data_IF_405349374869
#
_entry.id   IF_405349374869
#
_cell.length_a   1.000
_cell.length_b   1.000
_cell.length_c   1.000
_cell.angle_alpha   90.00
_cell.angle_beta   90.00
_cell.angle_gamma   90.00
#
_symmetry.space_group_name_H-M   'P 1'
#
loop_
_entity.id
_entity.type
_entity.pdbx_description
1 polymer ?
#
# COMPACT_ATOMS: atom_id res chain seq x y z
N UNK A 1 -14.26 6.02 -6.04
CA UNK A 1 -13.20 6.64 -6.74
C UNK A 1 -12.48 7.18 -5.58
N UNK A 2 -10.53 7.11 -5.70
CA UNK A 2 -9.45 7.26 -4.79
C UNK A 2 -9.77 8.86 -5.39
N UNK A 3 -9.13 9.22 -3.79
CA UNK A 3 -9.27 10.85 -4.04
C UNK A 3 -7.41 10.91 -4.30
N UNK A 4 -6.78 11.65 -5.17
CA UNK A 4 -5.18 12.21 -5.10
C UNK A 4 -4.54 12.74 -3.51
N UNK A 5 -4.22 12.05 -2.74
CA UNK A 5 -3.62 13.21 -1.59
C UNK A 5 -1.89 12.89 -1.43
N UNK A 6 -1.92 13.88 -2.42
CA UNK A 6 -0.37 14.59 -2.80
C UNK A 6 0.21 15.72 -2.12
N UNK A 7 1.44 16.16 -2.46
CA UNK A 7 2.02 17.50 -1.49
C UNK A 7 2.16 18.41 -2.50
N UNK A 8 1.29 19.73 -2.28
CA UNK A 8 1.26 20.76 -3.26
C UNK A 8 2.19 21.23 -3.19
N UNK A 9 3.08 21.88 -3.91
CA UNK A 9 4.18 22.76 -4.01
C UNK A 9 5.66 21.76 -3.56
N UNK A 10 5.48 20.23 -3.61
CA UNK A 10 6.46 19.51 -3.20
C UNK A 10 7.97 19.88 -3.45
N UNK A 11 8.66 20.63 -4.26
CA UNK A 11 9.47 20.89 -4.79
C UNK A 11 9.33 22.35 -5.52
N UNK A 12 10.27 23.19 -5.27
CA UNK A 12 10.98 24.66 -5.73
C UNK A 12 11.05 24.18 -7.30
N UNK A 13 10.13 25.22 -8.24
CA UNK A 13 10.52 24.41 -9.49
C UNK A 13 11.87 25.17 -9.76
N UNK A 14 12.63 26.59 -9.34
CA UNK A 14 13.72 27.18 -9.21
C UNK A 14 14.98 25.91 -9.07
N UNK A 15 14.74 24.93 -8.54
CA UNK A 15 15.90 24.41 -8.19
C UNK A 15 15.73 23.18 -8.77
N UNK A 16 14.68 22.52 -10.06
CA UNK A 16 14.16 21.79 -10.74
C UNK A 16 15.00 22.39 -12.28
N UNK A 17 14.57 23.23 -12.61
CA UNK A 17 15.15 24.35 -13.73
C UNK A 17 16.46 24.59 -13.90
N UNK A 18 17.08 24.79 -12.67
CA UNK A 18 18.46 25.03 -12.18
C UNK A 18 19.59 23.86 -13.07
N UNK A 19 20.06 24.72 -13.97
CA UNK A 19 21.33 23.84 -14.99
C UNK A 19 22.37 23.24 -14.24
N UNK A 20 22.29 21.82 -14.26
CA UNK A 20 23.75 21.18 -13.74
C UNK A 20 22.76 20.55 -12.13
N UNK A 21 21.47 21.09 -12.27
CA UNK A 21 20.92 20.59 -11.17
C UNK A 21 21.24 18.70 -10.74
N UNK A 22 21.25 18.39 -9.46
CA UNK A 22 21.49 16.72 -9.28
C UNK A 22 20.03 15.65 -9.59
N UNK A 23 18.88 16.67 -9.51
CA UNK A 23 17.32 15.80 -10.14
C UNK A 23 16.82 15.51 -11.43
N UNK A 24 17.46 16.20 -11.94
CA UNK A 24 17.49 16.12 -13.49
C UNK A 24 18.35 15.87 -14.66
N UNK A 25 18.43 14.67 -15.06
CA UNK A 25 19.38 14.24 -16.26
C UNK A 25 18.81 13.72 -17.52
N UNK A 26 19.40 14.14 -18.55
CA UNK A 26 18.89 13.79 -19.93
C UNK A 26 17.46 13.89 -20.29
N UNK A 27 17.10 15.27 -20.11
CA UNK A 27 15.57 15.69 -19.43
C UNK A 27 14.57 14.37 -18.66
N UNK A 28 15.24 13.70 -18.11
CA UNK A 28 14.54 13.07 -17.24
C UNK A 28 14.68 12.89 -15.60
N UNK A 29 13.33 12.84 -14.83
CA UNK A 29 13.34 12.48 -13.29
C UNK A 29 13.09 11.51 -12.83
N UNK A 30 13.51 11.00 -11.81
CA UNK A 30 13.33 10.01 -10.69
C UNK A 30 12.12 10.13 -9.73
N UNK A 31 11.09 9.77 -9.41
CA UNK A 31 10.22 9.64 -8.61
C UNK A 31 10.20 8.10 -7.47
N UNK A 32 9.93 8.13 -6.12
CA UNK A 32 9.99 6.65 -5.67
C UNK A 32 9.20 6.97 -4.85
N UNK A 33 8.42 6.35 -4.58
CA UNK A 33 6.80 6.58 -3.46
C UNK A 33 7.29 5.54 -2.83
N UNK A 34 7.57 5.41 -1.87
CA UNK A 34 7.42 4.75 -0.53
C UNK A 34 6.34 4.49 0.39
N UNK A 35 5.90 2.88 0.31
CA UNK A 35 4.47 2.73 0.55
C UNK A 35 4.59 2.11 2.29
N UNK A 36 4.25 2.87 3.49
CA UNK A 36 4.72 2.14 5.11
C UNK A 36 3.75 0.76 5.49
N UNK A 37 4.42 -0.42 5.43
CA UNK A 37 3.41 -1.50 5.53
C UNK A 37 3.43 -2.10 7.17
N UNK A 38 4.56 -1.25 7.88
CA UNK A 38 5.31 -2.07 9.30
C UNK A 38 4.21 -2.16 10.29
N UNK A 39 3.19 -1.71 9.73
CA UNK A 39 1.64 -1.58 11.18
C UNK A 39 0.73 -2.26 10.41
N UNK A 40 1.05 -3.20 9.20
CA UNK A 40 0.69 -3.62 8.30
C UNK A 40 0.42 -4.84 8.84
N UNK A 41 -0.76 -6.38 9.31
CA UNK A 41 -0.83 -7.50 9.35
C UNK A 41 -0.20 -8.21 8.52
N UNK A 42 1.03 -8.85 8.60
CA UNK A 42 1.93 -9.29 7.15
C UNK A 42 1.18 -10.40 6.72
N UNK A 43 0.25 -10.72 6.90
CA UNK A 43 -1.22 -11.34 6.19
C UNK A 43 -1.82 -11.03 5.44
N UNK A 44 -2.53 -9.05 5.07
CA UNK A 44 -3.19 -8.78 4.26
C UNK A 44 -2.22 -7.84 3.62
N UNK A 45 -0.86 -7.64 3.76
CA UNK A 45 0.34 -7.51 2.63
C UNK A 45 0.41 -7.88 1.58
N UNK A 46 -0.52 -9.12 0.73
CA UNK A 46 -0.63 -9.79 -0.46
C UNK A 46 -1.68 -8.90 -1.02
N UNK A 47 -2.78 -8.62 0.14
CA UNK A 47 -4.23 -7.52 -0.59
C UNK A 47 -3.88 -6.28 -0.83
N UNK A 48 -3.36 -6.26 0.34
CA UNK A 48 -2.73 -4.47 -0.05
C UNK A 48 -1.69 -4.11 -1.51
N UNK A 49 -0.69 -5.40 -2.00
CA UNK A 49 -0.27 -5.09 -3.03
C UNK A 49 -0.58 -5.62 -4.54
N UNK A 50 -1.42 -6.53 -4.27
CA UNK A 50 -2.57 -7.41 -4.93
C UNK A 50 -3.77 -6.74 -5.44
N UNK A 51 -4.48 -5.95 -4.94
CA UNK A 51 -6.02 -5.54 -5.21
C UNK A 51 -5.20 -4.77 -6.78
N UNK A 52 -5.22 -5.43 -7.81
CA UNK A 52 -5.02 -4.64 -9.30
C UNK A 52 -6.14 -3.58 -9.06
N UNK A 53 -5.53 -2.41 -9.46
CA UNK A 53 -7.20 -1.36 -9.58
C UNK A 53 -7.67 -1.30 -10.12
N UNK A 54 -7.85 -2.44 -11.58
CA UNK A 54 -8.57 -3.08 -12.66
C UNK A 54 -9.30 -3.26 -12.48
N UNK A 55 -9.53 -4.67 -10.97
CA UNK A 55 -10.21 -5.23 -10.69
C UNK A 55 -12.01 -4.82 -10.88
N UNK A 56 -12.74 -4.99 -10.53
CA UNK A 56 -14.03 -3.98 -10.21
C UNK A 56 -14.50 -4.31 -8.76
N UNK A 57 -14.90 -3.15 -7.95
CA UNK A 57 -14.78 -2.95 -6.54
C UNK A 57 -15.50 -4.13 -5.75
N UNK A 58 -16.83 -4.75 -6.41
CA UNK A 58 -16.98 -5.69 -5.58
C UNK A 58 -16.31 -7.14 -5.22
N UNK A 59 -15.59 -6.98 -6.44
CA UNK A 59 -14.23 -8.63 -6.59
C UNK A 59 -13.21 -8.17 -5.46
N UNK A 60 -12.70 -7.36 -5.28
CA UNK A 60 -11.90 -6.33 -4.53
C UNK A 60 -12.70 -6.34 -2.88
N UNK A 61 -13.68 -6.07 -2.34
CA UNK A 61 -14.09 -6.29 -1.64
C UNK A 61 -14.78 -7.70 -0.83
N UNK A 62 -14.71 -8.45 -1.71
CA UNK A 62 -15.18 -9.81 -1.39
C UNK A 62 -13.91 -10.55 -1.01
N UNK A 63 -12.56 -10.65 -1.73
CA UNK A 63 -12.00 -10.55 -1.18
C UNK A 63 -11.06 -10.40 -0.07
N UNK A 64 -11.16 -9.11 0.16
CA UNK A 64 -11.15 -8.52 1.86
C UNK A 64 -11.93 -9.20 2.32
N UNK A 65 -12.72 -9.52 2.57
CA UNK A 65 -14.17 -10.06 3.27
C UNK A 65 -13.91 -11.66 3.24
N UNK A 66 -13.30 -11.99 2.52
CA UNK A 66 -13.14 -13.87 3.03
C UNK A 66 -11.49 -14.04 3.83
N UNK A 67 -10.60 -12.80 3.41
CA UNK A 67 -9.13 -13.23 4.17
C UNK A 67 -9.98 -12.79 5.73
N UNK A 68 -10.64 -11.70 5.77
CA UNK A 68 -10.50 -11.69 7.57
C UNK A 68 -12.03 -12.16 7.91
N UNK A 69 -12.28 -13.20 7.54
CA UNK A 69 -13.19 -14.20 7.99
C UNK A 69 -12.26 -15.42 8.38
N UNK A 70 -11.48 -15.50 7.57
CA UNK A 70 -10.26 -16.61 7.33
C UNK A 70 -9.36 -16.33 8.87
N UNK A 71 -9.09 -15.15 9.10
CA UNK A 71 -8.24 -14.88 9.72
C UNK A 71 -8.72 -14.79 11.52
N UNK A 72 -10.22 -14.63 11.53
CA UNK A 72 -10.94 -15.18 12.66
C UNK A 72 -11.25 -16.06 12.92
N UNK A 73 -11.36 -17.02 12.21
CA UNK A 73 -11.11 -18.51 12.49
C UNK A 73 -10.30 -18.96 12.98
N UNK A 74 -8.69 -18.24 12.60
CA UNK A 74 -7.31 -18.98 12.89
C UNK A 74 -7.35 -18.61 14.10
N UNK A 75 -7.44 -17.30 14.56
CA UNK A 75 -6.92 -16.67 15.86
C UNK A 75 -8.04 -17.49 16.97
N UNK A 76 -9.26 -17.81 17.00
CA UNK A 76 -10.21 -18.40 17.42
C UNK A 76 -9.25 -20.32 17.71
N UNK A 77 -9.10 -21.05 16.73
CA UNK A 77 -8.50 -22.33 16.86
C UNK A 77 -7.00 -21.91 18.12
N UNK A 78 -6.14 -20.62 17.47
CA UNK A 78 -5.14 -20.48 18.46
C UNK A 78 -5.40 -20.43 20.25
N UNK A 79 -6.58 -19.87 20.28
CA UNK A 79 -7.11 -19.51 21.15
C UNK A 79 -7.71 -20.99 22.24
N UNK A 80 -8.10 -21.81 21.33
CA UNK A 80 -9.04 -22.95 22.09
C UNK A 80 -7.49 -23.94 22.00
N UNK A 81 -6.65 -23.63 21.44
CA UNK A 81 -5.02 -24.96 21.64
C UNK A 81 -4.25 -24.48 23.00
N UNK A 82 -4.83 -22.96 23.28
CA UNK A 82 -3.38 -22.39 24.06
C UNK A 82 -4.24 -22.30 25.64
N UNK A 83 -5.56 -23.01 25.34
CA UNK A 83 -6.76 -22.99 26.74
C UNK A 83 -6.83 -24.55 27.34
N UNK A 84 -5.69 -25.41 26.36
CA UNK A 84 -6.24 -26.80 27.12
C UNK A 84 -4.10 -26.88 27.48
N UNK A 85 -4.00 -25.95 27.70
CA UNK A 85 -2.90 -26.41 28.51
C UNK A 85 -2.80 -26.05 29.78
#
# INVERSE_FOLDING_TARGET
MNIASGIPKFFPLTMIQQEGNPYVRDDTMFIKVMVGFAEMPKTVLPYALSLNPGLPTNVQQYIIKQEIERTAQTQTLQQHLATNQ
#
